data_IF_955970790071
#
_entry.id   IF_955970790071
#
_cell.length_a   1.000
_cell.length_b   1.000
_cell.length_c   1.000
_cell.angle_alpha   90.00
_cell.angle_beta   90.00
_cell.angle_gamma   90.00
#
_symmetry.space_group_name_H-M   'P 1'
#
loop_
_entity.id
_entity.type
_entity.pdbx_description
1 polymer ?
#
# COMPACT_ATOMS: atom_id res chain seq x y z
N UNK A 1 15.95 12.69 -7.37
CA UNK A 1 16.98 11.86 -8.25
C UNK A 1 16.52 10.54 -8.60
N UNK A 2 16.16 10.75 -10.21
CA UNK A 2 15.33 9.55 -11.28
C UNK A 2 16.00 7.96 -10.75
N UNK A 3 16.23 7.24 -10.21
CA UNK A 3 16.16 5.94 -10.50
C UNK A 3 15.32 5.30 -11.24
N UNK A 4 15.48 5.74 -12.45
CA UNK A 4 14.36 4.55 -13.36
C UNK A 4 14.70 3.67 -13.90
N UNK A 5 16.20 3.16 -13.41
CA UNK A 5 16.21 1.38 -13.81
C UNK A 5 16.80 0.59 -12.35
N UNK A 6 16.40 1.15 -11.07
CA UNK A 6 17.05 0.12 -9.72
C UNK A 6 15.72 -0.42 -9.49
N UNK A 7 15.76 -2.24 -9.45
CA UNK A 7 14.62 -2.80 -9.26
C UNK A 7 13.78 -2.15 -7.94
N UNK A 8 12.58 -1.46 -7.80
CA UNK A 8 11.71 -1.12 -6.55
C UNK A 8 11.39 -2.55 -5.55
N UNK A 9 12.28 -1.53 -4.43
CA UNK A 9 12.48 -3.14 -3.43
C UNK A 9 11.07 -3.51 -2.87
N UNK A 10 10.62 -4.98 -2.31
CA UNK A 10 9.52 -5.13 -2.39
C UNK A 10 8.23 -4.09 -0.89
N UNK A 11 9.37 -2.61 -0.56
CA UNK A 11 8.73 -2.10 0.60
C UNK A 11 8.18 -1.03 -0.18
N UNK A 12 8.68 -0.90 -1.38
CA UNK A 12 8.23 0.81 -2.09
C UNK A 12 7.14 -0.05 -3.06
N UNK A 13 7.39 -0.99 -3.66
CA UNK A 13 6.31 -1.86 -4.22
C UNK A 13 4.61 -2.26 -3.40
N UNK A 14 4.73 -2.59 -2.74
CA UNK A 14 4.07 -2.50 -1.09
C UNK A 14 3.30 -1.36 -0.98
N UNK A 15 4.19 0.28 -0.86
CA UNK A 15 3.58 1.53 -0.59
C UNK A 15 2.84 1.57 -1.83
N UNK A 16 3.43 1.87 -2.86
CA UNK A 16 2.76 2.13 -3.66
C UNK A 16 1.44 1.36 -4.18
N UNK A 17 1.41 -0.12 -4.19
CA UNK A 17 0.18 -0.64 -4.17
C UNK A 17 -1.16 0.04 -3.34
N UNK A 18 -0.33 -0.05 -1.94
CA UNK A 18 -1.48 0.49 -1.09
C UNK A 18 -2.16 2.08 -1.61
N UNK A 19 -0.98 3.30 -2.14
CA UNK A 19 -1.50 4.15 -2.31
C UNK A 19 -2.68 4.11 -3.49
N UNK A 20 -2.21 3.07 -4.22
CA UNK A 20 -3.18 3.28 -5.47
C UNK A 20 -4.63 2.60 -4.91
N UNK A 21 -4.80 1.75 -3.86
CA UNK A 21 -5.83 0.70 -4.09
C UNK A 21 -6.57 1.66 -3.19
N UNK A 22 -5.77 2.77 -2.25
CA UNK A 22 -6.35 3.63 -1.54
C UNK A 22 -7.46 4.87 -1.47
N UNK A 23 -6.35 5.38 -2.94
CA UNK A 23 -6.82 6.39 -3.46
C UNK A 23 -7.82 5.72 -4.33
N UNK A 24 -8.19 4.48 -5.08
CA UNK A 24 -9.27 3.94 -5.85
C UNK A 24 -10.20 3.88 -5.30
N UNK A 25 -10.33 3.62 -3.41
CA UNK A 25 -11.66 3.44 -2.25
C UNK A 25 -11.73 4.77 -2.05
N UNK A 26 -10.92 6.06 -2.28
CA UNK A 26 -11.58 6.98 -2.13
C UNK A 26 -12.74 7.27 -3.32
N UNK A 27 -11.59 7.26 -4.07
CA UNK A 27 -12.54 7.80 -5.99
C UNK A 27 -14.03 7.17 -5.37
N UNK A 28 -14.23 5.75 -5.30
CA UNK A 28 -15.56 4.85 -5.26
C UNK A 28 -16.48 5.29 -3.79
N UNK A 29 -15.94 6.05 -2.66
CA UNK A 29 -16.57 5.89 -1.75
C UNK A 29 -18.09 6.89 -1.71
N UNK A 30 -18.10 7.85 -2.34
CA UNK A 30 -19.40 8.41 -2.86
C UNK A 30 -20.48 7.75 -3.86
N UNK A 31 -19.66 6.71 -4.70
CA UNK A 31 -20.54 6.79 -5.68
C UNK A 31 -21.45 4.83 -5.59
N UNK A 32 -20.07 3.74 -4.57
CA UNK A 32 -20.13 2.65 -4.35
C UNK A 32 -19.43 2.18 -3.24
N UNK A 33 -19.99 1.92 -1.99
CA UNK A 33 -19.36 2.24 -0.30
C UNK A 33 -19.04 0.80 -0.26
N UNK A 34 -19.49 -0.41 -0.82
CA UNK A 34 -18.94 -1.92 -0.54
C UNK A 34 -17.95 -1.76 -1.63
N UNK A 35 -17.61 -1.63 -3.16
CA UNK A 35 -16.61 -1.51 -3.54
C UNK A 35 -15.17 -0.54 -2.95
N UNK A 36 -15.93 0.68 -2.06
CA UNK A 36 -14.73 1.46 -1.65
C UNK A 36 -14.52 0.41 -0.53
N UNK A 37 -15.31 0.17 0.38
CA UNK A 37 -14.92 -0.69 1.57
C UNK A 37 -13.98 -2.20 1.34
N UNK A 38 -14.35 -2.76 0.15
CA UNK A 38 -13.65 -3.78 0.03
C UNK A 38 -12.31 -3.55 -0.71
N UNK A 39 -11.99 -2.55 -1.23
CA UNK A 39 -10.76 -1.85 -1.87
C UNK A 39 -10.20 -1.25 -0.73
N UNK A 40 -10.61 -0.78 0.58
CA UNK A 40 -9.95 -0.23 1.75
C UNK A 40 -9.53 -1.54 2.73
N UNK A 41 -10.57 -2.29 3.00
CA UNK A 41 -9.61 -3.58 3.52
C UNK A 41 -8.17 -4.08 3.10
N UNK A 42 -8.52 -4.51 0.98
CA UNK A 42 -7.37 -4.81 1.02
C UNK A 42 -5.96 -4.03 1.13
N UNK A 43 -6.52 -2.51 1.07
CA UNK A 43 -5.77 -1.56 1.55
C UNK A 43 -4.90 -1.97 2.77
N UNK A 44 -5.83 -1.78 4.21
CA UNK A 44 -5.26 -2.53 5.36
C UNK A 44 -4.47 -3.29 5.41
N UNK A 45 -5.08 -4.42 4.40
CA UNK A 45 -4.33 -5.78 4.95
C UNK A 45 -2.48 -5.57 4.38
N UNK A 46 -2.49 -4.57 3.31
CA UNK A 46 -0.78 -4.31 2.89
C UNK A 46 -0.67 -4.04 3.80
N UNK A 47 -0.95 -2.49 4.08
CA UNK A 47 -0.52 -2.02 5.06
C UNK A 47 0.16 -2.69 6.60
N UNK A 48 -0.81 -3.36 7.12
CA UNK A 48 0.16 -4.57 7.93
C UNK A 48 1.53 -5.02 7.93
N UNK A 49 1.53 -5.46 6.35
CA UNK A 49 2.45 -5.92 5.56
C UNK A 49 3.79 -4.99 5.84
N UNK A 50 3.28 -3.76 5.32
CA UNK A 50 3.91 -3.19 5.03
C UNK A 50 4.86 -2.51 6.59
N UNK A 51 3.74 -2.70 7.77
CA UNK A 51 4.57 -2.10 9.12
C UNK A 51 4.97 -3.36 9.97
N UNK A 52 4.90 -4.86 9.49
CA UNK A 52 5.76 -5.84 9.65
C UNK A 52 7.31 -5.60 8.94
N UNK A 53 6.98 -5.55 7.83
CA UNK A 53 8.23 -5.07 7.19
C UNK A 53 9.53 -4.07 8.11
N UNK A 54 8.78 -3.00 7.73
CA UNK A 54 9.54 -2.19 8.65
C UNK A 54 10.14 -2.45 10.28
N UNK A 55 8.72 -2.91 11.17
CA UNK A 55 9.48 -3.40 12.20
C UNK A 55 10.51 -4.33 12.07
N UNK A 56 10.52 -5.34 11.39
CA UNK A 56 11.45 -6.10 11.27
C UNK A 56 13.21 -5.74 10.47
N UNK A 57 12.96 -4.99 9.94
CA UNK A 57 14.20 -4.04 9.30
C UNK A 57 14.69 -3.45 10.50
N UNK A 58 14.12 -2.94 11.53
CA UNK A 58 14.57 -2.05 12.66
C UNK A 58 14.75 -2.82 13.40
N UNK A 59 14.82 -3.80 13.87
CA UNK A 59 15.53 -4.90 14.56
C UNK A 59 16.49 -5.66 13.94
N UNK A 60 17.00 -5.66 12.52
CA UNK A 60 18.29 -6.25 12.35
C UNK A 60 19.03 -5.20 12.01
N UNK A 61 18.84 -4.17 11.72
CA UNK A 61 19.94 -2.69 12.11
C UNK A 61 20.91 -2.25 13.68
#
# INVERSE_FOLDING_TARGET
>A
MFRLFEPRSTLERLREKYCFLMRRSFELALVDKLRSDMLNDKACKILKEIRRMEQSQDKTA
#
